data_IF_823138943686
#
_entry.id   IF_823138943686
#
_cell.length_a   1.000
_cell.length_b   1.000
_cell.length_c   1.000
_cell.angle_alpha   90.00
_cell.angle_beta   90.00
_cell.angle_gamma   90.00
#
_symmetry.space_group_name_H-M   'P 1'
#
loop_
_entity.id
_entity.type
_entity.pdbx_description
1 polymer ?
#
# COMPACT_ATOMS: atom_id res chain seq x y z
N UNK A 1 29.33 10.83 2.90
CA UNK A 1 28.35 10.04 3.10
C UNK A 1 28.38 8.72 2.19
N UNK A 2 28.69 7.78 2.53
CA UNK A 2 28.36 6.31 2.31
C UNK A 2 26.84 6.54 1.90
N UNK A 3 26.83 6.23 0.65
CA UNK A 3 25.39 5.84 0.29
C UNK A 3 25.06 4.12 0.30
N UNK A 4 24.61 3.62 1.58
CA UNK A 4 23.98 2.33 1.33
C UNK A 4 23.66 1.59 0.05
N UNK A 5 24.62 1.01 -0.38
CA UNK A 5 23.51 0.34 -2.09
C UNK A 5 22.60 -0.79 -1.38
N UNK A 6 21.56 0.00 -2.10
CA UNK A 6 20.21 -0.90 -2.30
C UNK A 6 20.34 -1.37 -4.19
N UNK A 7 20.19 -2.92 -3.29
CA UNK A 7 19.38 -3.53 -4.40
C UNK A 7 18.45 -3.61 -5.01
N UNK A 8 18.55 -3.08 -6.30
CA UNK A 8 17.24 -2.55 -7.21
C UNK A 8 16.34 -3.12 -7.04
N UNK A 9 16.36 -4.60 -6.88
CA UNK A 9 14.93 -5.52 -6.25
C UNK A 9 14.45 -5.62 -5.20
N UNK A 10 15.01 -4.91 -3.96
CA UNK A 10 14.74 -4.54 -2.71
C UNK A 10 13.74 -3.37 -2.70
N UNK A 11 13.99 -2.42 -3.65
CA UNK A 11 13.62 -1.48 -3.88
C UNK A 11 12.25 -1.62 -4.64
N UNK A 12 12.41 -2.60 -5.62
CA UNK A 12 11.22 -2.71 -6.48
C UNK A 12 10.34 -3.42 -5.66
N UNK A 13 10.79 -4.41 -4.85
CA UNK A 13 10.00 -4.87 -3.63
C UNK A 13 9.00 -4.02 -2.96
N UNK A 14 9.73 -3.72 -2.27
CA UNK A 14 9.15 -2.49 -1.31
C UNK A 14 8.31 -1.88 -1.39
N UNK A 15 8.63 -1.08 -2.73
CA UNK A 15 7.69 -0.21 -3.66
C UNK A 15 6.49 -0.81 -3.87
N UNK A 16 6.37 -2.03 -4.61
CA UNK A 16 4.86 -3.27 -4.86
C UNK A 16 4.19 -3.42 -3.71
N UNK A 17 5.50 -3.84 -2.36
CA UNK A 17 4.25 -3.75 -1.24
C UNK A 17 3.79 -2.76 -0.75
N UNK A 18 3.83 -1.54 -0.84
CA UNK A 18 3.76 -0.12 -0.60
C UNK A 18 2.36 0.03 -0.85
N UNK A 19 2.11 -0.53 -2.65
CA UNK A 19 1.78 -0.02 -3.08
C UNK A 19 0.26 -0.86 -3.25
N UNK A 20 0.46 -2.46 -2.78
CA UNK A 20 -0.68 -3.81 -2.55
C UNK A 20 -1.17 -2.94 -1.21
N UNK A 21 -0.34 -2.70 -0.14
CA UNK A 21 -0.54 -2.22 0.81
C UNK A 21 -2.16 -1.42 1.04
N UNK A 22 -1.58 -0.12 0.01
CA UNK A 22 -2.53 0.96 -0.17
C UNK A 22 -3.22 0.75 -0.69
N UNK A 23 -3.54 -0.27 -1.52
CA UNK A 23 -4.54 -0.76 -2.64
C UNK A 23 -5.45 -1.82 -2.10
N UNK A 24 -5.19 -2.47 -1.10
CA UNK A 24 -5.27 -3.64 -0.56
C UNK A 24 -6.46 -2.80 1.33
N UNK A 25 -6.22 -1.84 1.18
CA UNK A 25 -7.27 -0.87 2.28
C UNK A 25 -8.51 -0.58 1.28
N UNK A 26 -9.57 -1.63 0.74
CA UNK A 26 -10.44 -1.56 0.67
C UNK A 26 -11.64 -1.28 1.71
N UNK A 27 -11.70 0.15 1.61
CA UNK A 27 -12.53 0.95 2.75
C UNK A 27 -13.94 0.09 2.43
N UNK A 28 -14.13 -0.77 3.62
CA UNK A 28 -15.48 -1.34 3.50
C UNK A 28 -16.55 -0.37 4.15
N UNK A 29 -16.81 0.34 3.65
CA UNK A 29 -18.20 1.53 3.92
C UNK A 29 -19.32 0.83 4.04
N UNK A 30 -19.59 0.81 5.56
CA UNK A 30 -20.61 0.25 5.48
C UNK A 30 -22.16 0.77 5.00
N UNK A 31 -22.93 -0.10 4.32
CA UNK A 31 -24.26 0.38 3.33
C UNK A 31 -24.61 1.75 4.25
N UNK A 32 -25.56 2.50 3.47
CA UNK A 32 -26.24 3.43 4.11
C UNK A 32 -27.34 3.31 5.08
N UNK A 33 -27.44 3.96 5.78
CA UNK A 33 -29.23 3.50 6.99
C UNK A 33 -30.74 3.40 5.88
N UNK A 34 -31.50 2.65 6.15
CA UNK A 34 -32.87 2.73 5.28
C UNK A 34 -33.70 4.11 5.88
N UNK A 35 -34.06 4.38 4.79
CA UNK A 35 -34.74 5.94 5.15
C UNK A 35 -35.99 5.60 5.96
N UNK A 36 -36.00 6.66 7.18
CA UNK A 36 -37.22 6.46 8.23
C UNK A 36 -38.65 6.64 7.76
#
# INVERSE_FOLDING_TARGET
MKKSYEKPSLVRKGKLSAITAGNGASIITPPPPPPA
#
